data_IF_199118834421
#
_entry.id   IF_199118834421
#
_cell.length_a   1.000
_cell.length_b   1.000
_cell.length_c   1.000
_cell.angle_alpha   90.00
_cell.angle_beta   90.00
_cell.angle_gamma   90.00
#
_symmetry.space_group_name_H-M   'P 1'
#
loop_
_entity.id
_entity.type
_entity.pdbx_description
1 polymer ?
#
# COMPACT_ATOMS: atom_id res chain seq x y z
N UNK A 1 -10.45 -52.56 8.44
CA UNK A 1 -11.52 -52.83 9.54
C UNK A 1 -12.32 -51.79 10.12
N UNK A 2 -13.43 -51.52 10.39
CA UNK A 2 -13.68 -50.70 11.20
C UNK A 2 -14.34 -51.29 12.37
N UNK A 3 -14.40 -50.55 13.32
CA UNK A 3 -14.97 -51.12 14.78
C UNK A 3 -14.34 -52.38 15.92
N UNK A 4 -13.82 -50.77 16.74
CA UNK A 4 -13.98 -51.45 17.94
C UNK A 4 -13.82 -50.19 18.76
N UNK A 5 -15.03 -49.58 19.14
CA UNK A 5 -15.46 -47.88 19.89
C UNK A 5 -14.82 -47.92 21.18
N UNK A 6 -14.39 -46.69 21.75
CA UNK A 6 -14.28 -45.86 23.00
C UNK A 6 -14.23 -47.00 24.48
N UNK A 7 -13.99 -46.49 24.96
CA UNK A 7 -13.77 -46.04 26.71
C UNK A 7 -13.35 -45.64 26.94
N UNK A 8 -13.15 -44.11 28.09
CA UNK A 8 -12.19 -43.69 28.80
C UNK A 8 -11.73 -42.29 28.88
N UNK A 9 -12.08 -41.15 28.73
CA UNK A 9 -11.88 -40.14 29.92
C UNK A 9 -10.83 -39.05 28.94
N UNK A 10 -11.39 -38.12 28.24
CA UNK A 10 -11.48 -36.35 28.65
C UNK A 10 -10.06 -36.38 28.14
N UNK A 11 -10.17 -35.97 27.17
CA UNK A 11 -10.10 -34.49 26.85
C UNK A 11 -10.46 -34.07 25.05
N UNK A 12 -11.11 -33.86 24.57
CA UNK A 12 -11.23 -32.77 23.35
C UNK A 12 -10.26 -31.74 23.73
N UNK A 13 -8.44 -32.12 22.79
CA UNK A 13 -7.89 -31.17 22.50
C UNK A 13 -8.53 -30.54 21.38
N UNK A 14 -10.08 -29.58 21.59
CA UNK A 14 -10.26 -28.56 21.19
C UNK A 14 -8.59 -27.35 21.11
N UNK A 15 -8.20 -28.34 20.06
CA UNK A 15 -6.49 -26.99 19.08
C UNK A 15 -7.64 -25.55 19.02
N UNK A 16 -7.64 -24.83 20.34
CA UNK A 16 -7.66 -23.61 20.19
C UNK A 16 -6.99 -22.99 19.71
N UNK A 17 -6.99 -22.84 18.32
CA UNK A 17 -6.18 -22.00 17.42
C UNK A 17 -6.17 -20.28 18.22
N UNK A 18 -5.76 -20.24 18.56
CA UNK A 18 -6.07 -18.27 19.03
C UNK A 18 -6.62 -17.71 17.93
N UNK A 19 -7.95 -17.18 18.14
CA UNK A 19 -8.20 -16.30 17.00
C UNK A 19 -7.33 -15.41 16.84
N UNK A 20 -5.75 -15.17 15.44
CA UNK A 20 -4.91 -14.19 15.29
C UNK A 20 -5.23 -12.83 15.52
N UNK A 21 -5.08 -12.75 16.87
CA UNK A 21 -5.03 -11.03 17.20
C UNK A 21 -4.40 -10.27 16.79
N UNK A 22 -5.62 -9.07 16.31
CA UNK A 22 -4.81 -8.01 15.09
C UNK A 22 -3.35 -7.64 15.40
N UNK A 23 -2.58 -7.88 14.76
CA UNK A 23 -1.39 -6.77 14.92
C UNK A 23 -0.86 -6.04 14.35
N UNK A 24 -1.53 -6.30 12.86
CA UNK A 24 -1.14 -5.25 11.62
C UNK A 24 -1.66 -4.33 11.32
N UNK A 25 -0.20 -3.07 11.34
CA UNK A 25 -0.67 -1.59 10.71
C UNK A 25 -0.64 -1.28 9.02
N UNK A 26 -1.69 -1.01 8.77
CA UNK A 26 -1.15 -0.75 7.48
C UNK A 26 -1.29 1.23 7.07
N UNK A 27 -0.41 1.39 6.06
CA UNK A 27 -0.39 2.83 5.87
C UNK A 27 -0.88 2.45 4.33
N UNK A 28 -2.07 3.30 3.89
CA UNK A 28 -2.41 3.47 2.48
C UNK A 28 -2.01 4.53 1.65
N UNK A 29 -1.20 4.69 0.50
CA UNK A 29 -0.92 6.14 0.20
C UNK A 29 -1.31 5.72 -1.35
N UNK A 30 -2.51 6.55 -1.96
CA UNK A 30 -3.31 6.70 -2.92
C UNK A 30 -3.15 7.52 -4.31
N UNK A 31 -2.60 7.66 -4.95
CA UNK A 31 -2.37 8.70 -6.53
C UNK A 31 -4.19 9.22 -6.69
N UNK A 32 -4.21 10.40 -6.79
CA UNK A 32 -5.23 11.33 -7.46
C UNK A 32 -4.98 12.15 -8.01
N UNK A 33 -5.87 11.72 -9.13
CA UNK A 33 -5.54 12.40 -10.88
C UNK A 33 -6.33 11.50 -11.51
N UNK A 34 -6.87 12.23 -12.46
CA UNK A 34 -7.34 11.68 -14.07
C UNK A 34 -8.05 10.10 -14.24
N UNK A 35 -7.06 9.44 -14.29
CA UNK A 35 -7.90 7.65 -14.50
C UNK A 35 -8.21 7.53 -13.12
N UNK A 36 -7.09 7.80 -12.14
CA UNK A 36 -7.24 7.29 -10.99
C UNK A 36 -8.80 6.96 -9.69
N UNK A 37 -9.57 8.18 -10.15
CA UNK A 37 -10.37 8.40 -9.31
C UNK A 37 -12.12 7.39 -9.22
N UNK A 38 -11.51 6.39 -10.63
CA UNK A 38 -12.32 5.11 -10.00
C UNK A 38 -11.91 4.41 -9.04
N UNK A 39 -10.43 4.01 -9.01
CA UNK A 39 -9.89 3.06 -8.56
C UNK A 39 -9.59 3.78 -7.25
N UNK A 40 -9.28 4.81 -6.86
CA UNK A 40 -9.51 5.55 -5.53
C UNK A 40 -10.73 4.67 -4.18
N UNK A 41 -12.19 5.08 -5.22
CA UNK A 41 -13.20 4.37 -4.32
C UNK A 41 -12.70 3.39 -3.99
N UNK A 42 -12.78 2.19 -5.00
CA UNK A 42 -12.57 0.83 -4.99
C UNK A 42 -11.89 0.36 -4.25
N UNK A 43 -10.75 0.88 -3.60
CA UNK A 43 -9.27 0.45 -3.55
C UNK A 43 -10.07 1.13 -1.84
N UNK A 44 -10.42 2.35 -1.22
CA UNK A 44 -11.09 2.58 -0.12
C UNK A 44 -11.66 1.89 0.30
N UNK A 45 -12.93 1.36 -0.43
CA UNK A 45 -13.67 0.75 -0.14
C UNK A 45 -13.56 -0.54 0.68
N UNK A 46 -12.60 -1.26 -0.56
CA UNK A 46 -12.43 -2.65 -0.31
C UNK A 46 -11.48 -2.55 1.21
N UNK A 47 -10.36 -1.78 1.29
CA UNK A 47 -9.55 -1.61 2.28
C UNK A 47 -10.18 -1.31 3.46
N UNK A 48 -10.93 -0.39 3.80
CA UNK A 48 -12.51 -0.02 4.75
C UNK A 48 -13.24 -1.56 5.34
N UNK A 49 -13.38 -2.22 4.16
CA UNK A 49 -14.25 -4.14 4.42
C UNK A 49 -13.36 -5.06 5.05
N UNK A 50 -12.20 -4.56 4.54
CA UNK A 50 -10.95 -6.01 5.15
C UNK A 50 -10.38 -5.34 6.37
N UNK A 51 -10.54 -3.87 6.81
CA UNK A 51 -10.36 -2.90 8.44
C UNK A 51 -11.45 -3.83 9.15
N UNK A 52 -12.61 -3.25 8.74
CA UNK A 52 -14.01 -3.67 9.20
C UNK A 52 -14.58 -5.40 9.72
N UNK A 53 -13.47 -6.20 8.84
CA UNK A 53 -13.42 -7.45 9.02
C UNK A 53 -12.37 -8.35 10.22
N UNK A 54 -11.71 -7.34 10.99
CA UNK A 54 -11.33 -7.32 11.98
C UNK A 54 -9.98 -8.01 11.46
N UNK A 55 -8.75 -7.71 10.62
CA UNK A 55 -7.83 -8.01 10.20
C UNK A 55 -6.60 -7.01 10.06
N UNK A 56 -7.21 -5.78 10.62
CA UNK A 56 -5.74 -4.86 10.65
C UNK A 56 -6.25 -3.92 11.87
N UNK A 57 -5.19 -3.68 11.78
CA UNK A 57 -5.22 -2.86 14.06
C UNK A 57 -5.59 -1.61 13.43
N UNK A 58 -4.96 -1.41 12.80
CA UNK A 58 -4.75 0.42 12.22
C UNK A 58 -4.72 0.82 11.14
N UNK A 59 -5.58 1.25 9.91
CA UNK A 59 -5.18 1.73 9.11
C UNK A 59 -5.35 3.10 8.53
N UNK A 60 -4.09 3.93 7.88
CA UNK A 60 -4.47 5.41 7.86
C UNK A 60 -4.43 5.18 6.13
N UNK A 61 -4.73 5.85 5.71
CA UNK A 61 -4.88 6.51 4.40
C UNK A 61 -4.85 7.78 4.06
N UNK A 62 -3.57 8.05 3.64
CA UNK A 62 -3.13 9.14 2.57
C UNK A 62 -3.29 9.43 0.87
N UNK A 63 -3.22 10.75 0.58
CA UNK A 63 -3.38 10.82 -1.27
C UNK A 63 -2.10 11.29 -1.54
N UNK A 64 -1.65 11.47 -2.82
CA UNK A 64 -0.43 12.24 -3.55
C UNK A 64 -1.14 12.50 -4.87
N UNK A 65 -0.19 13.43 -5.47
CA UNK A 65 -0.84 13.88 -7.09
C UNK A 65 0.61 13.50 -7.61
N UNK A 66 0.29 12.19 -8.84
CA UNK A 66 1.67 12.01 -9.89
C UNK A 66 2.76 11.12 -8.44
N UNK A 67 3.37 11.77 -7.81
CA UNK A 67 4.28 11.15 -6.71
C UNK A 67 4.08 11.76 -5.41
N UNK A 68 4.85 11.07 -4.20
CA UNK A 68 5.33 11.62 -3.01
C UNK A 68 6.11 12.53 -3.29
N UNK A 69 5.60 13.38 -2.71
CA UNK A 69 6.51 14.38 -2.52
C UNK A 69 6.65 15.12 -0.97
N UNK A 70 6.96 16.54 -0.75
CA UNK A 70 7.17 16.91 0.69
C UNK A 70 5.45 17.27 1.39
N UNK A 71 4.60 16.69 0.57
CA UNK A 71 2.80 17.03 1.06
C UNK A 71 2.29 15.42 0.84
N UNK A 72 1.71 15.12 1.85
CA UNK A 72 0.54 14.02 1.46
C UNK A 72 -0.97 14.87 1.85
N UNK A 73 -1.66 14.36 1.35
CA UNK A 73 -3.29 14.66 1.49
C UNK A 73 -4.26 13.54 2.36
N UNK A 74 -5.37 14.18 2.80
CA UNK A 74 -6.31 13.03 3.80
C UNK A 74 -7.61 13.16 2.87
N UNK A 75 -7.74 13.72 1.59
CA UNK A 75 -8.91 13.34 1.13
C UNK A 75 -8.36 13.29 -0.30
N UNK A 76 -9.03 12.83 -1.27
CA UNK A 76 -8.33 12.68 -3.09
C UNK A 76 -8.90 13.82 -3.69
N UNK A 77 -9.07 15.28 -3.05
CA UNK A 77 -9.33 16.19 -3.98
C UNK A 77 -7.84 17.18 -4.23
N UNK A 78 -7.06 16.61 -3.35
CA UNK A 78 -5.43 17.07 -3.00
C UNK A 78 -5.40 18.60 -2.90
N UNK A 79 -6.65 19.40 -1.82
CA UNK A 79 -6.20 20.30 -1.36
C UNK A 79 -5.47 20.70 -0.90
N UNK A 80 -4.50 21.76 -0.46
CA UNK A 80 -3.55 22.14 0.39
C UNK A 80 -4.28 23.00 1.18
N UNK A 81 -5.58 22.98 1.41
CA UNK A 81 -5.90 23.10 3.24
C UNK A 81 -6.19 21.77 3.61
N UNK A 82 -5.64 20.79 3.05
CA UNK A 82 -6.10 19.25 3.45
C UNK A 82 -4.27 18.87 2.99
N UNK A 83 -3.31 19.31 2.95
CA UNK A 83 -2.48 18.81 3.07
C UNK A 83 -1.62 18.45 4.32
N UNK A 84 -0.86 17.66 4.36
CA UNK A 84 0.24 17.06 5.99
C UNK A 84 1.53 17.07 5.38
N UNK A 85 2.87 17.17 5.79
CA UNK A 85 3.50 17.69 5.16
C UNK A 85 4.47 16.34 5.05
N UNK A 86 4.90 15.74 4.24
CA UNK A 86 5.42 13.78 4.29
C UNK A 86 6.12 13.59 5.65
N UNK A 87 6.76 14.35 5.73
CA UNK A 87 7.95 14.39 7.40
C UNK A 87 6.71 13.96 8.45
N UNK A 88 5.88 14.55 8.57
CA UNK A 88 4.75 14.56 9.73
C UNK A 88 4.11 13.40 9.90
N UNK A 89 4.37 13.55 8.73
CA UNK A 89 3.42 11.65 8.83
C UNK A 89 4.46 10.99 8.80
N UNK A 90 5.71 10.69 8.20
CA UNK A 90 6.76 9.31 8.47
C UNK A 90 6.98 9.77 9.92
N UNK A 91 6.95 10.56 10.69
CA UNK A 91 7.56 10.65 12.21
C UNK A 91 6.39 10.38 13.07
N UNK A 92 5.10 10.27 12.65
CA UNK A 92 3.89 9.73 13.17
C UNK A 92 3.55 8.55 12.91
N UNK A 93 3.78 7.84 11.81
CA UNK A 93 3.55 6.79 11.72
C UNK A 93 5.56 5.97 11.91
N UNK A 94 5.09 4.81 12.78
CA UNK A 94 6.02 3.84 13.29
C UNK A 94 6.33 2.86 12.17
N UNK A 95 7.81 2.18 12.43
CA UNK A 95 8.40 1.80 11.27
C UNK A 95 7.52 0.28 10.98
N UNK A 96 6.59 0.00 11.69
CA UNK A 96 6.30 -1.53 11.85
C UNK A 96 4.81 -1.25 11.15
N UNK A 97 4.48 -0.25 10.37
CA UNK A 97 3.41 0.25 9.49
C UNK A 97 3.97 -0.74 8.18
N UNK A 98 3.29 -1.02 7.41
CA UNK A 98 3.13 -1.61 6.52
C UNK A 98 2.63 -1.10 5.36
N UNK A 99 3.52 0.22 4.41
CA UNK A 99 2.97 0.99 3.80
C UNK A 99 2.55 0.01 1.76
N UNK A 100 1.17 0.27 1.48
CA UNK A 100 0.61 0.29 0.26
C UNK A 100 0.76 1.66 -0.54
N UNK A 101 1.18 1.26 -1.42
CA UNK A 101 0.91 2.48 -2.30
C UNK A 101 -0.15 2.18 -3.64
N UNK A 102 -0.77 2.78 -3.70
CA UNK A 102 -1.86 2.74 -5.29
C UNK A 102 -1.37 4.02 -6.38
N UNK A 103 -0.61 3.22 -7.34
CA UNK A 103 -1.26 4.38 -8.29
C UNK A 103 -0.86 3.50 -9.61
N UNK A 104 -0.75 4.18 -10.85
CA UNK A 104 -0.42 3.60 -12.05
C UNK A 104 0.78 3.60 -12.29
N UNK A 105 1.87 4.32 -11.44
CA UNK A 105 3.26 4.82 -11.50
C UNK A 105 3.49 5.41 -13.03
N UNK A 106 2.77 5.70 -13.47
CA UNK A 106 3.03 6.38 -14.69
C UNK A 106 2.54 8.31 -14.78
N UNK A 107 3.85 8.73 -14.48
CA UNK A 107 4.21 10.28 -13.89
C UNK A 107 5.01 10.75 -15.06
N UNK A 108 4.74 12.21 -15.33
CA UNK A 108 5.75 12.51 -16.15
C UNK A 108 7.62 12.31 -16.04
N UNK A 109 8.70 12.18 -16.79
CA UNK A 109 9.47 11.98 -16.42
C UNK A 109 10.92 13.45 -15.52
N UNK A 110 9.92 14.38 -15.89
CA UNK A 110 10.69 15.65 -14.63
C UNK A 110 9.52 15.55 -12.70
N UNK A 111 8.63 14.95 -13.49
CA UNK A 111 8.13 14.79 -11.98
C UNK A 111 9.05 13.29 -11.44
N UNK A 112 9.30 12.47 -11.60
CA UNK A 112 10.44 11.48 -10.93
C UNK A 112 12.17 12.10 -10.50
N UNK A 113 12.44 12.52 -11.79
CA UNK A 113 13.85 12.40 -11.84
C UNK A 113 14.37 14.16 -11.46
N UNK A 114 13.27 15.43 -11.56
CA UNK A 114 13.84 16.37 -11.39
C UNK A 114 13.50 16.93 -9.92
N UNK A 115 14.66 17.88 -9.03
CA UNK A 115 14.50 18.34 -8.36
C UNK A 115 13.74 20.09 -8.34
N UNK A 116 13.67 20.34 -9.66
CA UNK A 116 13.44 22.22 -10.09
C UNK A 116 11.80 22.43 -9.93
N UNK A 117 11.35 21.15 -10.45
CA UNK A 117 10.34 21.89 -11.88
C UNK A 117 8.62 21.58 -10.63
N UNK A 118 9.02 20.31 -9.24
CA UNK A 118 7.88 20.35 -8.72
C UNK A 118 8.62 20.86 -6.91
N UNK A 119 7.81 21.81 -6.34
CA UNK A 119 7.95 21.70 -4.93
C UNK A 119 8.42 20.78 -4.27
N UNK A 120 9.15 20.37 -4.08
CA UNK A 120 9.99 19.03 -3.45
C UNK A 120 10.92 19.32 -2.04
N UNK A 121 11.25 20.19 -1.52
CA UNK A 121 12.13 20.71 -0.89
C UNK A 121 13.94 20.32 -1.17
N UNK A 122 13.48 20.10 -2.74
CA UNK A 122 15.58 20.11 -3.23
C UNK A 122 15.51 18.32 -3.32
N UNK A 123 14.40 17.52 -3.30
CA UNK A 123 14.66 15.80 -3.57
C UNK A 123 13.41 16.03 -4.66
N UNK A 124 14.38 15.03 -5.63
CA UNK A 124 13.03 14.45 -6.43
C UNK A 124 12.02 13.35 -6.32
N UNK A 125 10.88 12.92 -7.26
CA UNK A 125 10.24 12.29 -6.77
C UNK A 125 10.73 11.10 -6.68
N UNK A 126 11.79 10.65 -6.95
CA UNK A 126 12.71 9.12 -6.39
C UNK A 126 12.90 9.18 -5.69
N UNK A 127 13.74 10.75 -4.87
CA UNK A 127 14.19 10.67 -4.05
C UNK A 127 13.03 10.12 -2.28
N UNK A 128 12.12 11.01 -2.77
CA UNK A 128 10.92 10.89 -2.06
C UNK A 128 10.25 9.53 -1.69
N UNK A 129 10.47 8.93 -3.08
CA UNK A 129 9.81 7.75 -2.84
C UNK A 129 11.04 6.63 -2.27
N UNK A 130 11.90 7.07 -2.11
CA UNK A 130 13.39 5.84 -1.79
C UNK A 130 12.82 5.85 0.06
N UNK A 131 12.73 7.43 0.06
CA UNK A 131 13.00 7.83 1.93
C UNK A 131 11.54 7.19 2.49
N UNK A 132 10.30 7.13 2.11
CA UNK A 132 9.21 6.84 2.19
C UNK A 132 8.98 5.25 2.35
N UNK A 133 9.68 4.73 1.31
CA UNK A 133 10.12 3.10 1.01
C UNK A 133 11.28 2.80 2.52
N UNK A 134 12.18 3.45 2.61
CA UNK A 134 13.30 2.22 3.20
C UNK A 134 13.33 3.26 4.75
N UNK A 135 11.99 4.34 5.11
CA UNK A 135 11.14 4.30 6.17
C UNK A 135 10.47 2.67 6.99
N UNK A 136 9.57 2.56 6.30
CA UNK A 136 8.53 1.32 6.15
C UNK A 136 9.63 0.18 5.86
N UNK A 137 8.92 -0.58 7.13
CA UNK A 137 9.20 -2.24 6.99
C UNK A 137 9.68 -2.93 5.81
N UNK A 138 8.11 -2.93 5.19
CA UNK A 138 7.60 -3.48 3.76
C UNK A 138 6.85 -2.37 3.17
N UNK A 139 7.06 -2.28 2.03
CA UNK A 139 6.05 -1.71 1.11
C UNK A 139 5.86 -2.55 -0.30
N UNK A 140 4.48 -2.02 -0.89
CA UNK A 140 4.40 -2.95 -1.59
C UNK A 140 3.67 -1.87 -2.86
N UNK A 141 3.61 -2.04 -4.13
CA UNK A 141 2.95 -0.83 -5.07
C UNK A 141 1.81 -1.95 -5.97
N UNK A 142 0.12 -1.32 -5.71
CA UNK A 142 -0.14 -1.99 -6.30
C UNK A 142 -1.26 -0.96 -7.64
N UNK A 143 -1.03 -1.50 -8.60
CA UNK A 143 -1.43 -0.88 -10.53
C UNK A 143 -2.17 -1.19 -10.64
N UNK A 144 -3.45 -0.05 -10.70
CA UNK A 144 -4.74 -0.93 -11.26
C UNK A 144 -4.74 -0.81 -12.62
N UNK A 145 -4.01 -0.68 -13.30
CA UNK A 145 -3.96 -1.14 -14.82
C UNK A 145 -3.03 -2.21 -14.70
N UNK A 146 -3.09 -3.39 -15.77
CA UNK A 146 -1.87 -4.27 -16.48
C UNK A 146 -1.29 -2.85 -16.98
N UNK A 147 -0.40 -1.96 -17.00
CA UNK A 147 0.77 -1.53 -17.18
C UNK A 147 1.01 -1.62 -18.80
N UNK A 148 1.22 -1.01 -19.84
CA UNK A 148 1.72 -1.31 -21.39
C UNK A 148 0.40 -2.04 -21.90
N UNK A 149 0.36 -0.97 -22.80
CA UNK A 149 0.10 -0.76 -24.00
C UNK A 149 1.30 -1.20 -24.81
N UNK A 150 1.18 -2.17 -25.86
CA UNK A 150 2.26 -2.91 -26.40
C UNK A 150 3.30 -2.24 -26.95
N UNK A 151 3.41 -1.40 -26.89
CA UNK A 151 4.24 -0.30 -27.47
C UNK A 151 4.66 1.14 -26.61
N UNK A 152 5.99 0.97 -25.92
CA UNK A 152 6.67 2.01 -25.25
C UNK A 152 6.33 2.01 -23.72
N UNK A 153 6.76 1.14 -22.73
CA UNK A 153 6.46 1.20 -21.61
C UNK A 153 7.24 2.71 -20.46
N UNK A 154 6.72 3.32 -20.01
CA UNK A 154 7.04 4.96 -19.87
C UNK A 154 8.25 4.63 -18.48
N UNK A 155 9.24 5.28 -19.38
CA UNK A 155 10.48 5.44 -18.49
C UNK A 155 10.12 5.43 -16.40
N UNK A 156 9.44 5.88 -16.30
CA UNK A 156 9.14 6.47 -14.76
C UNK A 156 7.99 4.87 -14.21
N UNK A 157 7.60 4.11 -14.89
CA UNK A 157 7.22 2.83 -14.96
C UNK A 157 8.07 1.94 -14.52
N UNK A 158 8.99 1.84 -15.22
CA UNK A 158 9.97 1.07 -15.60
C UNK A 158 11.14 1.20 -14.53
N UNK A 159 11.47 2.45 -13.47
CA UNK A 159 11.92 3.13 -12.72
C UNK A 159 11.36 2.45 -11.22
N UNK A 160 9.67 2.63 -11.23
CA UNK A 160 9.08 2.36 -10.03
C UNK A 160 8.82 0.61 -9.77
N UNK A 161 8.76 -0.19 -10.95
CA UNK A 161 8.89 -1.17 -10.84
C UNK A 161 10.33 -2.05 -10.03
N UNK A 162 11.15 -1.04 -10.46
CA UNK A 162 12.07 -1.70 -9.76
C UNK A 162 12.63 -1.40 -8.95
N UNK A 163 12.24 -0.08 -7.66
CA UNK A 163 12.11 0.22 -6.46
C UNK A 163 11.34 -0.46 -5.65
N UNK A 164 10.32 -0.88 -6.48
CA UNK A 164 9.05 -1.60 -5.61
C UNK A 164 8.64 -2.61 -5.95
N UNK A 165 7.84 -3.73 -4.98
CA UNK A 165 7.37 -4.75 -5.00
C UNK A 165 5.95 -4.83 -6.04
N UNK A 166 5.78 -4.30 -7.85
CA UNK A 166 4.80 -4.10 -8.07
C UNK A 166 3.86 -5.18 -8.45
N UNK A 167 2.56 -5.06 -8.06
CA UNK A 167 1.60 -5.70 -8.34
C UNK A 167 0.26 -5.40 -8.72
N UNK A 168 -0.72 -5.50 -10.03
CA UNK A 168 -1.53 -5.32 -10.55
C UNK A 168 -2.45 -5.34 -9.62
N UNK A 169 -4.04 -4.30 -9.75
CA UNK A 169 -5.34 -4.23 -9.16
C UNK A 169 -6.18 -5.57 -9.63
N UNK A 170 -5.76 -6.83 -9.26
CA UNK A 170 -6.60 -8.11 -9.56
C UNK A 170 -7.09 -8.47 -7.80
N UNK A 171 -7.80 -9.54 -7.81
CA UNK A 171 -8.19 -10.13 -6.52
C UNK A 171 -7.31 -10.73 -6.21
N UNK A 172 -6.88 -11.53 -7.17
CA UNK A 172 -5.33 -12.62 -6.62
C UNK A 172 -4.50 -11.80 -6.58
N UNK A 173 -4.08 -10.66 -7.21
CA UNK A 173 -3.10 -10.00 -6.51
C UNK A 173 -3.09 -9.14 -5.04
N UNK A 174 -3.75 -8.80 -4.78
CA UNK A 174 -4.56 -8.23 -3.96
C UNK A 174 -4.33 -9.31 -2.63
N UNK A 175 -4.87 -10.46 -2.73
CA UNK A 175 -4.04 -11.50 -1.78
C UNK A 175 -2.63 -11.70 -2.06
N UNK A 176 -2.01 -11.98 -3.16
CA UNK A 176 -1.07 -12.13 -2.97
C UNK A 176 0.61 -10.82 -2.56
N UNK A 177 -0.64 -9.60 -2.48
CA UNK A 177 0.49 -8.30 -1.66
C UNK A 177 -0.07 -8.58 -0.45
N UNK A 178 -1.21 -8.88 0.18
CA UNK A 178 -1.53 -8.90 1.58
C UNK A 178 -0.34 -10.01 2.43
N UNK A 179 -0.29 -11.33 1.65
CA UNK A 179 0.30 -12.25 1.98
C UNK A 179 2.10 -12.30 1.91
N UNK A 180 2.55 -11.20 1.20
CA UNK A 180 3.89 -10.53 0.90
C UNK A 180 4.23 -9.77 2.26
N UNK A 181 3.13 -9.13 2.44
CA UNK A 181 3.12 -7.76 3.98
C UNK A 181 3.59 -8.53 5.20
N UNK A 182 2.38 -9.59 5.05
CA UNK A 182 2.21 -10.57 6.44
C UNK A 182 3.32 -11.62 7.18
N UNK A 183 3.83 -12.12 5.98
CA UNK A 183 4.61 -13.20 5.73
C UNK A 183 6.30 -12.67 5.86
N UNK A 184 6.71 -11.41 5.74
CA UNK A 184 7.78 -10.92 5.73
C UNK A 184 8.36 -10.86 7.66
N UNK A 185 8.73 -11.56 8.04
CA UNK A 185 9.33 -11.66 9.46
C UNK A 185 10.41 -11.54 9.79
#
# INVERSE_FOLDING_TARGET
>A
TADATAENAGMLELAWERPRRNTVKVVMMMDSGGSMDYYIRLCSALFQAVSKSNRFKDLKIYYFHNCIYQKLYTDPTCRDSKSIPTDVVLNTLDREYKLIIVGDAEMAPYELFSQRYVPSNGKSGLEWLREVRDHFSHCVWLNPSEGGGYWDVPESYATIKKEFDMYYLTVDNLVLAMKKLISAR
#
